data_IF_539970659648
#
_entry.id   IF_539970659648
#
_cell.length_a   1.000
_cell.length_b   1.000
_cell.length_c   1.000
_cell.angle_alpha   90.00
_cell.angle_beta   90.00
_cell.angle_gamma   90.00
#
_symmetry.space_group_name_H-M   'P 1'
#
loop_
_entity.id
_entity.type
_entity.pdbx_description
1 polymer ?
#
# COMPACT_ATOMS: atom_id res chain seq x y z
N UNK A 1 -29.67 26.67 -16.32
CA UNK A 1 -28.74 25.08 -16.53
C UNK A 1 -27.49 25.90 -16.78
N UNK A 2 -27.22 27.15 -17.64
CA UNK A 2 -25.88 27.73 -18.17
C UNK A 2 -24.92 27.94 -17.44
N UNK A 3 -25.41 28.57 -16.20
CA UNK A 3 -24.80 29.25 -14.89
C UNK A 3 -23.85 28.70 -14.26
N UNK A 4 -24.20 27.78 -13.87
CA UNK A 4 -22.83 26.64 -13.36
C UNK A 4 -22.14 25.45 -14.42
N UNK A 5 -22.44 25.25 -15.29
CA UNK A 5 -21.85 24.52 -16.29
C UNK A 5 -20.63 24.82 -16.50
N UNK A 6 -19.56 25.75 -16.05
CA UNK A 6 -18.73 26.60 -16.56
C UNK A 6 -17.41 25.89 -15.37
N UNK A 7 -18.62 26.17 -13.88
CA UNK A 7 -17.47 25.14 -13.01
C UNK A 7 -17.67 24.44 -12.51
N UNK A 8 -18.72 23.03 -13.17
CA UNK A 8 -18.73 22.16 -13.26
C UNK A 8 -18.03 21.56 -13.91
N UNK A 9 -17.57 21.73 -15.32
CA UNK A 9 -16.77 21.50 -16.03
C UNK A 9 -15.43 21.87 -15.84
N UNK A 10 -15.00 22.60 -15.06
CA UNK A 10 -13.56 22.87 -14.55
C UNK A 10 -13.67 21.76 -13.56
N UNK A 11 -14.76 21.73 -12.20
CA UNK A 11 -14.30 20.85 -11.36
C UNK A 11 -14.11 19.39 -11.93
N UNK A 12 -14.72 18.79 -12.75
CA UNK A 12 -14.63 17.73 -13.48
C UNK A 12 -13.27 17.47 -14.13
N UNK A 13 -13.32 18.25 -14.91
CA UNK A 13 -11.69 18.08 -15.48
C UNK A 13 -10.05 18.45 -14.39
N UNK A 14 -10.76 19.11 -13.61
CA UNK A 14 -9.75 18.96 -12.55
C UNK A 14 -9.50 17.75 -11.62
N UNK A 15 -11.00 16.77 -11.01
CA UNK A 15 -10.76 15.81 -10.19
C UNK A 15 -10.00 14.79 -11.46
N UNK A 16 -10.96 14.34 -12.57
CA UNK A 16 -10.39 13.65 -13.72
C UNK A 16 -8.74 13.70 -13.83
N UNK A 17 -8.20 15.11 -14.20
CA UNK A 17 -6.69 14.98 -14.61
C UNK A 17 -6.17 14.66 -13.10
N UNK A 18 -6.83 14.86 -11.54
CA UNK A 18 -5.69 14.33 -10.52
C UNK A 18 -5.82 13.19 -10.89
N UNK A 19 -6.94 12.26 -10.95
CA UNK A 19 -6.93 10.79 -11.08
C UNK A 19 -6.43 10.18 -12.15
N UNK A 20 -6.22 10.72 -13.15
CA UNK A 20 -5.32 10.38 -14.09
C UNK A 20 -3.19 10.19 -13.44
N UNK A 21 -3.33 11.55 -12.92
CA UNK A 21 -2.12 11.87 -12.52
C UNK A 21 -1.70 10.38 -11.25
N UNK A 22 -2.88 10.44 -10.26
CA UNK A 22 -3.07 9.72 -9.29
C UNK A 22 -2.41 7.43 -10.13
N UNK A 23 -2.98 7.72 -11.21
CA UNK A 23 -2.66 6.38 -11.62
C UNK A 23 -1.72 5.53 -11.71
N UNK A 24 0.01 6.29 -11.40
CA UNK A 24 1.08 5.70 -11.44
C UNK A 24 0.87 4.47 -10.52
N UNK A 25 0.57 2.92 -10.97
CA UNK A 25 0.68 2.16 -9.97
C UNK A 25 2.44 1.52 -10.25
N UNK A 26 2.72 0.96 -9.02
CA UNK A 26 3.18 0.27 -9.05
C UNK A 26 3.43 -1.64 -9.24
N UNK A 27 4.06 -1.45 -10.03
CA UNK A 27 3.81 -3.11 -10.61
C UNK A 27 4.20 -4.41 -10.19
N UNK A 28 4.93 -3.70 -9.05
CA UNK A 28 5.70 -5.16 -7.58
C UNK A 28 4.35 -5.51 -7.10
N UNK A 29 3.42 -4.60 -6.93
CA UNK A 29 2.42 -4.59 -5.84
C UNK A 29 1.17 -4.90 -6.48
N UNK A 30 1.05 -4.75 -8.14
CA UNK A 30 0.00 -4.58 -8.76
C UNK A 30 0.11 -4.86 -10.25
N UNK A 31 -0.32 -6.14 -10.77
CA UNK A 31 0.20 -5.83 -12.44
C UNK A 31 -1.01 -5.23 -13.34
N UNK A 32 -0.40 -3.92 -13.17
CA UNK A 32 -1.73 -3.16 -14.08
C UNK A 32 -1.86 -3.57 -15.31
N UNK A 33 -3.54 -4.07 -15.77
CA UNK A 33 -3.29 -4.55 -17.36
C UNK A 33 -4.30 -2.97 -17.48
N UNK A 34 -3.93 -2.69 -19.18
CA UNK A 34 -4.51 -1.85 -19.76
C UNK A 34 -6.39 -1.60 -19.55
N UNK A 35 -6.69 -3.15 -19.25
CA UNK A 35 -8.26 -2.12 -18.65
C UNK A 35 -8.66 -2.51 -17.35
N UNK A 36 -7.79 -2.51 -16.92
CA UNK A 36 -7.50 -1.83 -15.18
C UNK A 36 -7.69 -0.52 -15.15
N UNK A 37 -6.58 0.16 -16.03
CA UNK A 37 -6.70 1.57 -16.01
C UNK A 37 -7.75 2.68 -16.41
N UNK A 38 -8.30 1.93 -17.59
CA UNK A 38 -9.83 2.49 -17.73
C UNK A 38 -11.10 2.32 -17.01
N UNK A 39 -10.71 1.13 -16.41
CA UNK A 39 -11.96 1.33 -15.20
C UNK A 39 -11.74 1.85 -14.19
N UNK A 40 -10.56 2.55 -13.52
CA UNK A 40 -10.03 3.50 -12.96
C UNK A 40 -10.23 4.51 -13.32
N UNK A 41 -10.04 4.89 -14.34
CA UNK A 41 -10.44 6.28 -15.14
C UNK A 41 -12.10 6.60 -15.14
N UNK A 42 -12.54 5.70 -15.18
CA UNK A 42 -13.74 6.32 -15.56
C UNK A 42 -14.44 6.26 -14.11
N UNK A 43 -13.99 5.29 -13.36
CA UNK A 43 -14.46 5.59 -11.38
C UNK A 43 -14.27 6.99 -11.05
N UNK A 44 -13.06 6.95 -11.48
CA UNK A 44 -12.64 8.58 -11.13
C UNK A 44 -13.50 9.45 -11.73
N UNK A 45 -13.63 9.80 -13.28
CA UNK A 45 -14.55 10.88 -13.46
C UNK A 45 -15.76 10.46 -13.45
N UNK A 46 -16.50 9.53 -12.45
CA UNK A 46 -17.72 9.30 -11.94
C UNK A 46 -17.64 10.37 -10.65
N UNK A 47 -16.32 9.54 -9.87
CA UNK A 47 -16.25 10.66 -8.64
C UNK A 47 -15.89 12.11 -8.53
N UNK A 48 -15.79 12.50 -10.00
CA UNK A 48 -15.52 13.99 -10.64
C UNK A 48 -16.48 14.44 -10.39
N UNK A 49 -17.57 14.00 -11.45
CA UNK A 49 -18.31 14.71 -11.38
C UNK A 49 -19.31 14.36 -10.36
N UNK A 50 -19.41 13.98 -9.23
CA UNK A 50 -20.33 14.21 -8.37
C UNK A 50 -20.03 14.98 -7.86
N UNK A 51 -18.67 15.00 -7.24
CA UNK A 51 -17.95 16.25 -6.67
C UNK A 51 -18.37 17.43 -7.12
N UNK A 52 -17.75 17.87 -8.51
CA UNK A 52 -18.61 18.87 -9.37
C UNK A 52 -19.91 19.54 -9.54
N UNK A 53 -21.05 18.66 -8.80
CA UNK A 53 -22.13 18.72 -9.16
C UNK A 53 -22.66 19.61 -7.56
N UNK A 54 -22.17 18.32 -6.53
CA UNK A 54 -22.68 18.74 -5.28
C UNK A 54 -22.94 20.18 -4.54
N UNK A 55 -21.99 20.80 -5.33
CA UNK A 55 -22.06 22.53 -4.80
C UNK A 55 -23.45 23.09 -5.50
N UNK A 56 -23.65 23.29 -6.72
CA UNK A 56 -24.52 23.88 -7.46
C UNK A 56 -25.89 23.06 -7.35
N UNK A 57 -26.15 21.94 -6.73
CA UNK A 57 -27.10 21.47 -6.20
C UNK A 57 -27.25 21.66 -4.87
N UNK A 58 -26.70 21.62 -3.58
CA UNK A 58 -26.62 22.52 -2.49
C UNK A 58 -27.64 24.10 -2.73
N UNK A 59 -26.51 25.31 -3.62
CA UNK A 59 -27.39 26.30 -3.94
C UNK A 59 -28.94 26.06 -4.33
N UNK A 60 -29.04 25.14 -5.25
CA UNK A 60 -30.27 25.17 -5.92
C UNK A 60 -31.66 24.54 -4.87
N UNK A 61 -30.82 24.38 -3.69
CA UNK A 61 -31.68 23.36 -2.65
C UNK A 61 -32.40 21.94 -3.45
N UNK A 62 -31.57 21.55 -4.12
CA UNK A 62 -31.96 20.13 -4.84
C UNK A 62 -30.97 19.15 -4.15
N UNK A 63 -32.25 18.90 -2.39
CA UNK A 63 -31.28 17.69 -1.66
C UNK A 63 -31.05 16.25 -2.49
N UNK A 64 -32.11 15.93 -3.42
CA UNK A 64 -31.61 14.59 -4.37
C UNK A 64 -30.15 14.45 -4.68
N UNK A 65 -29.49 15.52 -4.63
CA UNK A 65 -27.93 15.14 -4.52
C UNK A 65 -27.11 14.55 -3.29
N UNK A 66 -27.73 14.51 -2.56
CA UNK A 66 -27.32 13.69 -1.05
C UNK A 66 -27.47 12.43 -1.69
N UNK A 67 -28.55 12.02 -2.58
CA UNK A 67 -28.71 10.64 -2.67
C UNK A 67 -27.94 10.19 -3.73
N UNK A 68 -27.15 11.51 -4.80
CA UNK A 68 -26.00 10.63 -5.22
C UNK A 68 -24.57 10.46 -4.99
N UNK A 69 -24.58 11.44 -3.89
CA UNK A 69 -23.25 11.21 -2.48
C UNK A 69 -23.57 9.98 -1.81
N UNK A 70 -23.93 9.47 -1.59
CA UNK A 70 -24.58 8.52 -1.05
C UNK A 70 -24.23 6.82 -2.09
N UNK A 71 -24.66 7.13 -3.13
CA UNK A 71 -24.41 6.10 -4.41
C UNK A 71 -23.20 6.15 -4.88
N UNK A 72 -22.14 7.33 -4.68
CA UNK A 72 -20.80 7.48 -4.86
C UNK A 72 -19.75 6.80 -4.03
N UNK A 73 -20.53 6.86 -2.90
CA UNK A 73 -19.67 6.46 -1.47
C UNK A 73 -19.99 4.85 -1.92
N UNK A 74 -21.27 4.16 -2.11
CA UNK A 74 -21.19 2.39 -2.28
C UNK A 74 -20.29 1.93 -3.61
N UNK A 75 -20.33 2.91 -4.60
CA UNK A 75 -19.29 2.89 -6.31
C UNK A 75 -18.18 2.74 -5.78
N UNK A 76 -17.64 3.37 -4.35
CA UNK A 76 -16.17 3.51 -4.17
C UNK A 76 -15.74 1.91 -3.57
N UNK A 77 -16.50 1.63 -2.54
CA UNK A 77 -16.46 0.45 -1.93
C UNK A 77 -17.03 -0.59 -2.73
N UNK A 78 -17.10 -0.62 -3.65
CA UNK A 78 -17.47 -1.62 -5.37
C UNK A 78 -16.45 -1.64 -5.70
N UNK A 79 -15.68 -0.76 -6.02
CA UNK A 79 -14.17 -0.98 -6.59
C UNK A 79 -12.93 -1.34 -5.82
N UNK A 80 -13.08 -0.94 -4.04
CA UNK A 80 -12.37 -1.99 -2.90
C UNK A 80 -12.48 -3.28 -3.19
N UNK A 81 -13.87 -3.66 -3.29
CA UNK A 81 -14.50 -5.08 -3.07
C UNK A 81 -13.91 -6.11 -4.10
N UNK A 82 -13.88 -5.03 -5.77
CA UNK A 82 -13.88 -5.87 -6.79
C UNK A 82 -11.94 -6.16 -6.54
N UNK A 83 -11.32 -5.14 -6.52
CA UNK A 83 -10.02 -5.15 -6.47
C UNK A 83 -9.22 -6.06 -5.21
N UNK A 84 -10.13 -6.12 -3.93
CA UNK A 84 -9.51 -7.27 -3.51
C UNK A 84 -10.01 -8.20 -3.93
N UNK A 85 -11.01 -8.77 -4.09
CA UNK A 85 -11.66 -9.84 -5.28
C UNK A 85 -10.49 -10.64 -5.73
N UNK A 86 -10.05 -9.53 -6.73
CA UNK A 86 -9.27 -10.00 -8.36
C UNK A 86 -7.55 -10.19 -7.32
N UNK A 87 -7.27 -9.24 -7.07
CA UNK A 87 -6.09 -9.91 -6.00
C UNK A 87 -5.70 -11.35 -5.19
N UNK A 88 -7.13 -11.51 -4.61
CA UNK A 88 -7.21 -12.61 -3.82
C UNK A 88 -7.34 -14.06 -4.78
N UNK A 89 -8.08 -13.41 -5.81
CA UNK A 89 -7.93 -14.61 -6.49
C UNK A 89 -6.46 -15.11 -7.37
N UNK A 90 -5.59 -13.83 -8.09
CA UNK A 90 -4.57 -13.99 -8.55
C UNK A 90 -3.52 -14.45 -7.32
N UNK A 91 -3.52 -14.06 -5.92
CA UNK A 91 -2.48 -14.73 -5.07
C UNK A 91 -2.13 -15.99 -4.58
N UNK A 92 -3.75 -16.66 -5.18
CA UNK A 92 -3.43 -18.04 -4.74
C UNK A 92 -2.79 -18.74 -5.87
N UNK A 93 -2.25 -18.27 -7.26
CA UNK A 93 -1.29 -19.08 -7.87
C UNK A 93 0.15 -18.05 -7.68
N UNK A 94 0.47 -17.32 -7.12
CA UNK A 94 1.62 -16.65 -6.84
C UNK A 94 2.80 -17.87 -5.56
N UNK A 95 4.10 -18.26 -5.96
CA UNK A 95 5.10 -18.78 -5.41
C UNK A 95 5.31 -18.31 -4.08
N UNK A 96 5.06 -16.98 -3.58
CA UNK A 96 5.10 -16.50 -2.96
C UNK A 96 3.43 -15.39 -2.46
N UNK A 97 2.50 -15.90 -1.82
CA UNK A 97 1.33 -14.60 -1.80
C UNK A 97 1.78 -13.37 -1.36
N UNK A 98 0.89 -12.61 -1.36
CA UNK A 98 0.75 -11.24 -0.73
C UNK A 98 0.30 -10.92 0.86
N UNK A 99 -0.67 -12.06 0.87
CA UNK A 99 -1.49 -12.37 2.05
C UNK A 99 -2.56 -11.12 1.95
N UNK A 100 -3.85 -11.56 3.15
CA UNK A 100 -4.96 -10.93 2.81
C UNK A 100 -4.43 -9.39 3.40
N UNK A 101 -4.30 -9.12 4.28
CA UNK A 101 -3.67 -7.49 5.08
C UNK A 101 -3.17 -6.61 4.29
N UNK A 102 -2.47 -6.94 2.94
CA UNK A 102 -1.25 -6.45 1.67
C UNK A 102 -2.48 -5.33 0.44
N UNK A 103 -3.38 -7.04 0.49
CA UNK A 103 -4.26 -6.91 -0.55
C UNK A 103 -5.70 -6.07 0.20
N UNK A 104 -5.31 -6.06 1.39
CA UNK A 104 -6.98 -4.96 1.57
C UNK A 104 -6.49 -3.57 1.58
N UNK A 105 -4.88 -3.50 1.72
CA UNK A 105 -4.05 -2.24 1.94
C UNK A 105 -3.65 -1.80 0.60
N UNK A 106 -3.49 -2.46 -0.71
CA UNK A 106 -4.08 -2.18 -1.88
C UNK A 106 -5.52 -1.53 -2.31
N UNK A 107 -6.15 -2.42 -1.96
CA UNK A 107 -7.50 -2.06 -2.16
C UNK A 107 -7.94 -0.93 -1.91
N UNK A 108 -7.46 -0.68 -0.60
CA UNK A 108 -8.09 0.55 0.26
C UNK A 108 -7.49 2.07 -0.51
N UNK A 109 -5.79 2.04 -1.10
CA UNK A 109 -5.54 3.02 -1.95
C UNK A 109 -6.17 2.93 -2.99
N UNK A 110 -6.86 2.15 -3.78
CA UNK A 110 -7.72 2.13 -5.00
C UNK A 110 -8.78 3.22 -4.84
N UNK A 111 -9.77 2.82 -3.26
CA UNK A 111 -11.23 3.60 -2.84
C UNK A 111 -10.60 5.29 -2.22
N UNK A 112 -9.50 5.43 -1.88
CA UNK A 112 -9.29 6.11 -1.21
C UNK A 112 -9.02 7.68 -2.74
N UNK A 113 -8.07 7.15 -3.58
CA UNK A 113 -7.83 8.08 -4.64
C UNK A 113 -9.24 8.12 -5.66
N UNK A 114 -10.71 7.47 -5.15
CA UNK A 114 -11.35 7.96 -5.92
C UNK A 114 -12.08 9.23 -4.92
N UNK A 115 -12.16 9.04 -3.77
CA UNK A 115 -12.55 10.47 -2.50
C UNK A 115 -11.41 11.64 -2.99
N UNK A 116 -9.98 11.42 -3.19
CA UNK A 116 -9.52 12.73 -3.57
C UNK A 116 -9.71 12.86 -5.07
N UNK A 117 -9.99 12.29 -5.82
CA UNK A 117 -10.65 12.66 -7.32
C UNK A 117 -11.99 13.75 -6.56
N UNK A 118 -12.90 12.86 -6.22
CA UNK A 118 -14.10 13.78 -6.00
C UNK A 118 -13.71 14.82 -5.05
N UNK A 119 -13.13 15.27 -3.84
CA UNK A 119 -12.31 16.43 -3.32
C UNK A 119 -12.09 17.22 -3.94
N UNK A 120 -11.25 17.08 -4.71
CA UNK A 120 -10.62 17.91 -5.94
C UNK A 120 -11.34 18.82 -6.79
N UNK A 121 -12.59 18.10 -7.29
CA UNK A 121 -14.00 17.67 -7.93
C UNK A 121 -14.53 19.23 -7.38
N UNK A 122 -15.12 18.86 -6.28
CA UNK A 122 -15.80 19.53 -5.36
C UNK A 122 -15.16 21.35 -4.62
N UNK A 123 -13.97 21.06 -4.27
CA UNK A 123 -13.22 22.08 -3.98
C UNK A 123 -13.07 22.81 -4.77
N UNK A 124 -12.58 22.67 -6.31
CA UNK A 124 -12.19 23.37 -7.48
C UNK A 124 -13.54 23.84 -8.02
N UNK A 125 -14.87 23.12 -7.92
CA UNK A 125 -16.34 23.87 -8.52
C UNK A 125 -16.68 24.47 -7.36
N UNK A 126 -16.61 24.48 -5.64
CA UNK A 126 -16.47 25.38 -5.09
C UNK A 126 -15.80 26.98 -4.64
N UNK A 127 -14.27 26.65 -5.08
CA UNK A 127 -14.26 27.99 -5.51
C UNK A 127 -14.38 28.67 -6.47
N UNK A 128 -14.67 27.74 -7.77
CA UNK A 128 -15.21 28.74 -8.94
C UNK A 128 -16.31 29.33 -8.46
N UNK A 129 -17.08 29.02 -7.28
CA UNK A 129 -18.26 29.74 -7.69
C UNK A 129 -18.50 30.56 -6.55
N UNK A 130 -17.76 29.98 -5.16
CA UNK A 130 -17.95 30.94 -4.16
C UNK A 130 -17.48 32.27 -4.43
N UNK A 131 -16.05 32.32 -5.25
CA UNK A 131 -14.88 33.76 -5.12
C UNK A 131 -15.62 34.25 -7.02
N UNK A 132 -16.59 33.43 -7.58
CA UNK A 132 -17.03 33.95 -8.96
C UNK A 132 -15.94 34.02 -9.86
N UNK A 133 -15.16 33.22 -10.18
CA UNK A 133 -13.07 33.94 -10.97
C UNK A 133 -13.24 32.07 -10.91
N UNK A 134 -12.85 32.12 -12.57
CA UNK A 134 -12.36 30.91 -12.78
C UNK A 134 -10.97 30.79 -12.65
N UNK A 135 -10.10 31.63 -12.24
CA UNK A 135 -8.74 31.55 -11.87
C UNK A 135 -8.80 31.32 -10.04
N UNK A 136 -9.61 31.39 -9.20
CA UNK A 136 -10.03 31.15 -7.71
C UNK A 136 -9.98 29.18 -8.10
N UNK A 137 -11.07 29.21 -9.19
CA UNK A 137 -11.17 27.25 -9.50
C UNK A 137 -9.61 26.82 -9.92
N UNK A 138 -9.18 27.20 -10.35
CA UNK A 138 -7.86 26.93 -11.40
C UNK A 138 -6.69 26.79 -9.94
N UNK A 139 -6.67 27.77 -9.38
CA UNK A 139 -5.58 27.59 -8.22
C UNK A 139 -6.04 26.67 -7.20
N UNK A 140 -7.57 26.89 -6.45
CA UNK A 140 -7.78 25.44 -5.46
C UNK A 140 -7.70 23.77 -6.60
N UNK A 141 -7.55 23.76 -7.59
CA UNK A 141 -7.62 22.59 -8.40
C UNK A 141 -5.75 22.34 -8.42
N UNK A 142 -5.42 22.92 -8.24
CA UNK A 142 -3.70 23.23 -8.01
C UNK A 142 -3.04 22.60 -6.42
N UNK A 143 -3.88 23.72 -5.60
CA UNK A 143 -3.73 23.36 -3.80
C UNK A 143 -4.58 22.05 -3.37
N UNK A 144 -5.50 21.93 -4.16
CA UNK A 144 -6.10 20.61 -4.34
C UNK A 144 -5.41 19.21 -4.21
N UNK A 145 -4.75 19.67 -5.63
CA UNK A 145 -3.90 17.95 -6.30
C UNK A 145 -2.45 18.11 -5.75
N UNK A 146 -1.74 19.19 -5.26
CA UNK A 146 -0.90 19.02 -4.27
C UNK A 146 -1.19 18.39 -2.60
N UNK A 147 -2.60 18.70 -2.11
CA UNK A 147 -2.88 18.32 -0.77
C UNK A 147 -3.29 16.85 -1.15
N UNK A 148 -3.42 16.55 -2.45
CA UNK A 148 -4.18 15.35 -2.62
C UNK A 148 -2.98 14.19 -2.92
N UNK A 149 -1.95 14.46 -3.52
CA UNK A 149 -0.56 13.75 -3.68
C UNK A 149 0.08 13.55 -2.36
N UNK A 150 -0.05 14.21 -1.58
CA UNK A 150 0.65 14.33 0.17
C UNK A 150 -0.20 13.39 0.81
N UNK A 151 -1.47 13.51 0.74
CA UNK A 151 -2.30 12.49 1.23
C UNK A 151 -2.11 10.66 0.77
N UNK A 152 -1.84 11.05 -0.27
CA UNK A 152 -0.96 9.51 -1.25
C UNK A 152 0.01 9.18 -0.86
N UNK A 153 1.17 9.74 -0.11
CA UNK A 153 2.57 9.54 0.60
C UNK A 153 2.19 8.32 1.55
N UNK A 154 2.00 7.20 1.39
CA UNK A 154 2.03 6.18 2.77
C UNK A 154 3.85 6.38 3.15
N UNK A 155 4.12 6.08 4.63
CA UNK A 155 5.27 5.51 4.95
C UNK A 155 5.75 4.57 4.27
N UNK A 156 7.10 4.34 4.19
CA UNK A 156 7.82 2.94 3.68
C UNK A 156 8.81 2.26 5.11
N UNK A 157 9.25 1.14 4.54
CA UNK A 157 10.09 0.51 5.92
C UNK A 157 11.38 0.97 6.12
N UNK A 158 11.34 1.90 5.10
CA UNK A 158 13.26 2.68 5.55
C UNK A 158 12.53 4.02 6.71
N UNK A 159 11.74 4.25 6.47
CA UNK A 159 11.37 5.24 7.10
C UNK A 159 11.31 4.82 9.09
N UNK A 160 10.92 3.55 9.37
CA UNK A 160 10.55 2.48 10.43
C UNK A 160 11.81 2.15 10.72
N UNK A 161 12.60 0.94 9.85
CA UNK A 161 13.47 0.21 10.34
C UNK A 161 15.22 0.45 9.59
N UNK A 162 16.22 0.18 10.05
CA UNK A 162 17.54 -0.28 9.82
C UNK A 162 17.36 -1.81 9.04
N UNK A 163 18.29 -1.57 7.87
CA UNK A 163 18.04 -3.09 7.30
C UNK A 163 19.57 -3.33 6.53
N UNK A 164 20.06 -4.35 7.48
CA UNK A 164 21.23 -4.97 7.12
C UNK A 164 21.57 -6.23 6.64
N UNK A 165 22.28 -6.63 5.81
CA UNK A 165 22.47 -7.83 4.92
C UNK A 165 23.40 -8.54 6.20
N UNK A 166 23.01 -10.01 6.44
CA UNK A 166 23.03 -11.11 7.20
C UNK A 166 23.43 -11.96 6.87
N UNK A 167 24.46 -12.55 6.96
CA UNK A 167 24.75 -14.11 6.01
C UNK A 167 24.06 -15.22 6.28
N UNK A 168 23.60 -16.27 6.08
CA UNK A 168 22.93 -17.17 6.37
C UNK A 168 24.17 -18.28 6.97
N UNK A 169 23.52 -18.77 8.47
CA UNK A 169 24.23 -20.12 8.83
C UNK A 169 23.67 -21.01 9.42
N UNK A 170 24.04 -21.83 9.10
CA UNK A 170 23.54 -23.24 9.72
C UNK A 170 24.15 -23.78 11.23
N UNK A 171 23.17 -24.23 12.08
CA UNK A 171 23.96 -25.50 13.35
C UNK A 171 23.14 -26.44 13.24
N UNK A 172 23.44 -27.61 12.96
CA UNK A 172 22.88 -28.45 12.56
C UNK A 172 22.31 -28.41 11.36
N UNK A 173 20.98 -28.97 11.50
CA UNK A 173 19.63 -28.42 10.92
C UNK A 173 19.19 -27.36 10.68
N UNK A 174 19.19 -26.84 11.84
CA UNK A 174 18.70 -25.20 11.76
C UNK A 174 19.63 -24.23 11.12
N UNK A 175 18.55 -23.51 10.31
CA UNK A 175 18.92 -22.25 9.55
C UNK A 175 18.98 -20.99 10.44
N UNK A 176 19.88 -20.06 10.29
CA UNK A 176 19.82 -18.74 11.43
C UNK A 176 20.34 -17.94 10.72
N UNK A 177 19.85 -16.44 10.85
CA UNK A 177 20.04 -15.29 10.76
C UNK A 177 20.46 -14.58 11.71
N UNK A 178 21.86 -14.07 11.80
CA UNK A 178 22.28 -14.02 13.00
C UNK A 178 21.92 -15.03 14.54
N UNK A 179 21.56 -14.14 15.19
CA UNK A 179 20.53 -15.03 16.45
C UNK A 179 19.02 -16.14 16.12
N UNK A 180 18.37 -15.43 14.77
CA UNK A 180 16.94 -15.91 14.87
C UNK A 180 17.13 -16.94 13.89
N UNK A 181 16.85 -17.77 14.96
CA UNK A 181 16.10 -19.14 14.41
C UNK A 181 14.84 -18.91 13.18
N UNK A 182 14.92 -19.56 11.53
CA UNK A 182 14.42 -19.76 10.87
C UNK A 182 13.51 -20.63 10.50
N UNK A 183 14.14 -21.74 9.88
CA UNK A 183 13.50 -23.23 10.57
C UNK A 183 14.37 -24.01 10.43
N UNK A 184 13.90 -25.53 10.23
CA UNK A 184 14.69 -26.57 10.25
C UNK A 184 14.97 -27.29 8.55
N UNK A 185 15.99 -27.47 8.22
CA UNK A 185 16.70 -28.34 7.02
C UNK A 185 16.95 -29.19 7.19
N UNK A 186 16.74 -30.44 7.40
CA UNK A 186 17.82 -31.81 7.93
C UNK A 186 18.26 -32.09 6.28
N UNK A 187 18.25 -32.14 5.08
CA UNK A 187 18.89 -32.63 3.87
C UNK A 187 20.07 -31.61 3.03
N UNK A 188 20.72 -32.23 3.34
CA UNK A 188 22.47 -31.35 3.43
C UNK A 188 22.55 -30.94 2.02
N UNK A 189 21.36 -31.34 0.69
CA UNK A 189 21.58 -31.27 -0.51
C UNK A 189 20.77 -29.74 -0.31
N UNK A 190 19.58 -29.64 0.48
CA UNK A 190 18.69 -27.75 0.22
C UNK A 190 19.97 -27.35 1.14
N UNK A 191 20.16 -27.51 2.00
CA UNK A 191 21.22 -26.85 3.03
C UNK A 191 22.40 -25.69 1.62
N UNK A 192 22.87 -26.79 1.22
CA UNK A 192 23.53 -26.27 -0.31
C UNK A 192 22.40 -25.32 -1.16
N UNK A 193 22.09 -25.54 -1.29
CA UNK A 193 21.00 -24.50 -2.84
C UNK A 193 20.87 -23.35 -1.53
N UNK A 194 20.31 -23.26 0.01
CA UNK A 194 19.86 -22.77 0.52
C UNK A 194 21.29 -21.75 0.74
N UNK A 195 22.55 -22.26 1.08
CA UNK A 195 23.55 -21.76 1.21
C UNK A 195 24.09 -20.82 0.01
N UNK A 196 23.64 -21.34 -1.04
CA UNK A 196 24.01 -20.52 -2.76
C UNK A 196 23.18 -19.83 -2.91
N UNK A 197 21.42 -19.59 -2.85
CA UNK A 197 20.76 -18.78 -3.23
C UNK A 197 19.94 -18.34 -3.01
N UNK A 198 20.42 -18.17 -1.21
CA UNK A 198 19.49 -17.84 -0.21
C UNK A 198 20.09 -16.66 0.59
N UNK A 199 19.64 -15.27 0.64
CA UNK A 199 19.99 -14.30 1.67
C UNK A 199 19.85 -14.01 2.98
N UNK A 200 20.07 -13.19 3.80
CA UNK A 200 19.48 -13.23 5.24
C UNK A 200 19.54 -11.54 5.29
N UNK A 201 18.37 -11.11 5.76
CA UNK A 201 18.73 -9.58 6.42
C UNK A 201 18.09 -9.60 7.18
N UNK A 202 18.56 -8.44 8.74
CA UNK A 202 17.97 -7.94 9.66
C UNK A 202 17.01 -6.64 9.54
N UNK A 203 15.91 -6.44 10.00
CA UNK A 203 14.97 -5.57 10.35
C UNK A 203 14.87 -4.93 11.46
N UNK A 204 16.32 -3.77 11.94
CA UNK A 204 15.97 -3.25 13.42
C UNK A 204 15.00 -2.16 13.04
N UNK A 205 14.16 -2.30 14.41
CA UNK A 205 13.28 -1.43 14.52
C UNK A 205 13.72 0.23 15.00
N UNK A 206 13.55 1.54 14.75
CA UNK A 206 14.07 2.68 15.01
C UNK A 206 13.39 3.14 16.28
N UNK A 207 12.25 2.09 16.48
CA UNK A 207 10.78 3.18 17.68
C UNK A 207 10.21 1.93 17.93
N UNK A 208 9.39 1.60 19.37
CA UNK A 208 8.14 0.83 19.75
C UNK A 208 7.32 0.90 18.42
N UNK A 209 6.68 1.62 17.83
CA UNK A 209 5.77 1.59 17.19
C UNK A 209 6.31 0.85 15.88
N UNK A 210 7.65 1.36 15.24
CA UNK A 210 8.49 0.14 14.16
C UNK A 210 8.25 -1.27 14.83
N UNK A 211 8.50 -1.30 15.52
CA UNK A 211 8.61 -2.72 16.37
C UNK A 211 7.30 -3.21 16.28
N UNK A 212 6.39 -2.88 16.89
CA UNK A 212 5.22 -2.96 16.33
C UNK A 212 4.70 -3.64 15.30
N UNK A 213 4.75 -2.79 14.29
CA UNK A 213 4.66 -2.60 12.74
C UNK A 213 5.39 -4.03 12.18
N UNK A 214 6.69 -4.12 12.38
CA UNK A 214 7.40 -5.26 11.54
C UNK A 214 7.04 -6.94 12.33
N UNK A 215 6.02 -6.22 13.58
CA UNK A 215 6.00 -7.62 14.72
C UNK A 215 4.63 -7.99 13.42
N UNK A 216 3.92 -6.76 12.71
CA UNK A 216 2.61 -8.06 12.13
C UNK A 216 2.52 -8.81 11.44
N UNK A 217 1.86 -9.90 11.09
CA UNK A 217 2.66 -11.37 10.06
C UNK A 217 2.14 -10.52 8.62
N UNK A 218 1.43 -9.71 8.28
CA UNK A 218 0.54 -9.32 7.14
C UNK A 218 1.59 -8.20 6.44
N UNK A 219 2.39 -7.20 7.64
CA UNK A 219 3.89 -6.66 7.26
C UNK A 219 4.78 -7.51 6.86
N UNK A 220 5.35 -8.71 7.41
CA UNK A 220 5.95 -9.76 7.29
C UNK A 220 5.99 -10.67 5.89
N UNK A 221 4.81 -10.59 5.78
CA UNK A 221 4.03 -10.99 4.21
C UNK A 221 4.09 -10.80 2.92
N UNK A 222 3.85 -9.19 3.15
CA UNK A 222 4.46 -8.07 2.31
C UNK A 222 5.84 -7.71 1.78
N UNK A 223 6.52 -7.73 2.91
CA UNK A 223 8.04 -8.05 2.50
C UNK A 223 8.50 -9.24 1.71
N UNK A 224 8.02 -10.29 1.86
CA UNK A 224 8.46 -11.37 1.39
C UNK A 224 8.26 -11.75 0.05
N UNK A 225 6.80 -11.47 -0.43
CA UNK A 225 6.04 -10.99 -1.38
C UNK A 225 7.32 -9.68 -2.19
N UNK A 226 6.72 -8.76 -2.20
CA UNK A 226 7.84 -7.26 -2.52
C UNK A 226 9.25 -8.08 -3.16
N UNK A 227 9.78 -8.87 -2.18
CA UNK A 227 11.33 -8.91 -2.46
C UNK A 227 11.11 -10.09 -3.76
N UNK A 228 10.38 -11.09 -3.82
CA UNK A 228 10.47 -12.39 -4.04
C UNK A 228 9.98 -11.83 -5.69
N UNK A 229 9.36 -11.14 -5.82
CA UNK A 229 8.38 -10.55 -7.27
C UNK A 229 9.64 -9.77 -7.76
N UNK A 230 10.00 -8.98 -7.02
CA UNK A 230 11.15 -8.06 -7.68
C UNK A 230 12.14 -8.46 -8.00
N UNK A 231 12.92 -9.23 -7.37
CA UNK A 231 14.27 -9.94 -7.56
C UNK A 231 14.10 -11.55 -8.12
N UNK A 232 12.84 -11.93 -8.37
CA UNK A 232 12.95 -13.30 -9.09
C UNK A 232 12.71 -14.12 -7.60
N UNK A 233 12.30 -15.48 -7.99
CA UNK A 233 12.22 -16.65 -6.32
C UNK A 233 12.78 -17.73 -7.08
N UNK A 234 14.05 -18.37 -6.29
CA UNK A 234 14.19 -19.94 -6.67
C UNK A 234 13.46 -20.84 -5.81
N UNK A 235 12.44 -20.72 -5.99
CA UNK A 235 11.56 -21.96 -5.52
C UNK A 235 10.48 -22.22 -6.57
N UNK A 236 9.62 -23.71 -6.06
CA UNK A 236 8.65 -24.21 -6.86
C UNK A 236 7.43 -24.88 -6.06
N UNK A 237 7.06 -25.01 -6.78
CA UNK A 237 5.38 -25.38 -5.92
C UNK A 237 5.36 -26.84 -4.99
N UNK A 238 6.16 -27.36 -5.24
CA UNK A 238 6.67 -28.85 -4.97
C UNK A 238 8.06 -28.86 -3.87
N UNK A 239 8.63 -27.48 -3.70
CA UNK A 239 9.39 -27.40 -2.97
C UNK A 239 9.72 -26.92 -1.34
N UNK A 240 9.08 -27.90 -0.30
CA UNK A 240 8.39 -27.16 1.10
C UNK A 240 9.79 -26.68 1.50
N UNK A 241 11.28 -26.64 1.25
CA UNK A 241 12.19 -26.39 2.35
C UNK A 241 12.94 -25.32 1.81
N UNK A 242 12.06 -25.02 0.33
CA UNK A 242 12.76 -23.52 -0.16
C UNK A 242 12.01 -22.07 -0.14
N UNK A 243 10.97 -21.92 1.00
CA UNK A 243 10.42 -20.80 1.15
C UNK A 243 10.98 -19.65 1.85
N UNK A 244 10.62 -18.49 1.05
CA UNK A 244 10.97 -17.38 2.06
C UNK A 244 10.39 -17.09 3.63
N UNK A 245 10.94 -16.94 4.65
CA UNK A 245 10.59 -16.71 5.96
C UNK A 245 10.32 -15.66 6.89
N UNK A 246 10.19 -15.18 7.23
CA UNK A 246 10.24 -13.91 8.37
C UNK A 246 9.72 -13.94 10.23
N UNK A 247 10.94 -14.40 10.65
CA UNK A 247 10.67 -14.61 12.03
C UNK A 247 11.48 -13.07 12.74
N UNK A 248 10.79 -13.58 14.24
CA UNK A 248 11.48 -12.30 14.69
C UNK A 248 11.99 -12.78 16.44
N UNK A 249 12.79 -11.91 16.45
CA UNK A 249 13.56 -11.97 17.85
C UNK A 249 12.60 -11.95 19.24
N UNK A 250 12.62 -12.89 19.68
CA UNK A 250 11.60 -12.72 21.17
C UNK A 250 12.10 -11.62 21.90
N UNK A 251 13.53 -11.19 22.23
CA UNK A 251 14.08 -10.29 23.45
C UNK A 251 14.21 -9.16 22.50
N UNK A 252 14.50 -8.50 21.82
CA UNK A 252 15.22 -7.36 21.12
C UNK A 252 13.69 -6.84 19.83
N UNK A 253 13.21 -8.06 19.15
CA UNK A 253 11.76 -7.44 18.53
C UNK A 253 12.72 -7.48 17.22
N UNK A 254 13.36 -7.77 16.82
CA UNK A 254 14.28 -7.32 15.38
C UNK A 254 13.33 -8.67 14.37
N UNK A 255 13.30 -8.33 12.98
CA UNK A 255 12.97 -9.34 12.31
C UNK A 255 14.34 -9.73 11.30
N UNK A 256 14.49 -10.84 11.44
CA UNK A 256 14.96 -11.90 10.07
C UNK A 256 14.57 -12.26 9.02
N UNK A 257 14.72 -12.10 8.13
CA UNK A 257 14.02 -11.76 6.52
C UNK A 257 15.36 -13.29 5.87
N UNK A 258 14.45 -14.12 5.80
CA UNK A 258 14.83 -15.23 4.99
C UNK A 258 14.25 -15.12 3.23
N UNK A 259 14.79 -15.14 2.30
CA UNK A 259 14.69 -14.98 1.06
C UNK A 259 15.73 -15.47 0.25
N UNK A 260 14.91 -16.18 -1.16
CA UNK A 260 15.40 -16.92 -2.02
C UNK A 260 15.52 -16.11 -3.25
N UNK A 261 16.32 -15.13 -3.64
CA UNK A 261 16.22 -14.74 -5.03
C UNK A 261 16.75 -15.01 -6.14
N UNK A 262 16.37 -14.71 -7.37
CA UNK A 262 17.58 -15.11 -8.44
C UNK A 262 18.71 -13.72 -8.63
N UNK A 263 17.94 -12.64 -8.78
CA UNK A 263 18.96 -11.53 -8.09
C UNK A 263 19.69 -11.43 -7.24
N UNK A 264 20.47 -12.09 -6.73
CA UNK A 264 21.77 -11.52 -5.64
C UNK A 264 22.00 -10.61 -5.00
N UNK A 265 21.53 -9.24 -5.61
CA UNK A 265 22.65 -7.69 -5.37
C UNK A 265 21.98 -8.00 -3.73
N UNK A 266 22.94 -7.54 -3.05
CA UNK A 266 22.09 -7.31 -0.92
C UNK A 266 22.00 -5.59 -1.46
N UNK A 267 21.79 -4.59 -2.02
CA UNK A 267 21.91 -3.29 -2.30
C UNK A 267 20.54 -3.11 -2.92
N UNK A 268 20.58 -3.96 -3.94
CA UNK A 268 18.77 -3.95 -4.44
C UNK A 268 17.68 -4.84 -3.43
N UNK A 269 18.18 -5.64 -2.78
CA UNK A 269 17.49 -6.28 -1.95
C UNK A 269 16.91 -5.29 -0.83
N UNK A 270 17.89 -4.77 -0.47
CA UNK A 270 17.89 -3.46 0.89
C UNK A 270 16.78 -3.03 0.77
N UNK A 271 16.70 -2.04 -0.73
CA UNK A 271 16.22 -1.15 -1.68
C UNK A 271 14.77 -1.39 -1.45
N UNK A 272 14.69 -2.50 -2.47
CA UNK A 272 12.84 -2.93 -2.35
C UNK A 272 12.79 -3.62 -1.12
N UNK A 273 13.06 -3.96 0.25
CA UNK A 273 12.97 -4.39 1.74
C UNK A 273 12.26 -2.58 1.94
N UNK A 274 13.20 -1.64 1.57
CA UNK A 274 12.89 -0.80 2.30
C UNK A 274 12.00 0.07 2.08
N UNK A 275 11.50 -0.04 0.69
CA UNK A 275 10.50 0.59 -0.24
C UNK A 275 8.84 -0.36 -0.15
N UNK A 276 8.80 -0.98 0.55
CA UNK A 276 7.33 -2.06 1.00
C UNK A 276 6.90 -0.98 1.91
N UNK A 277 5.53 -0.46 1.70
CA UNK A 277 4.71 0.04 2.34
C UNK A 277 4.48 -0.40 3.55
N UNK A 278 4.32 1.02 4.35
CA UNK A 278 4.10 -0.18 5.85
C UNK A 278 2.29 -0.44 5.72
N UNK A 279 1.73 -1.52 5.96
CA UNK A 279 0.26 -1.80 5.84
C UNK A 279 -0.29 -0.67 7.11
N UNK A 280 -1.41 -0.07 6.57
CA UNK A 280 -2.39 0.76 7.56
C UNK A 280 -2.79 -0.19 8.89
N UNK A 281 -3.28 -1.61 8.69
CA UNK A 281 -3.58 -2.84 9.46
C UNK A 281 -2.06 -3.10 10.48
N UNK A 282 -0.94 -2.94 9.89
CA UNK A 282 -0.22 -2.92 10.92
C UNK A 282 0.76 -1.87 11.91
N UNK A 283 0.40 -0.80 11.67
CA UNK A 283 0.56 0.30 12.78
C UNK A 283 -0.70 0.55 13.74
N UNK A 284 0.50 0.15 14.75
CA UNK A 284 -0.47 0.26 15.89
C UNK A 284 -0.20 1.24 16.31
N UNK A 285 -0.34 2.91 16.72
CA UNK A 285 0.08 3.86 17.52
C UNK A 285 0.08 3.78 18.82
N UNK A 286 1.04 2.82 19.64
CA UNK A 286 1.46 2.70 20.62
C UNK A 286 1.75 3.68 22.00
N UNK A 287 2.45 4.86 21.25
CA UNK A 287 2.91 5.90 21.97
C UNK A 287 1.32 6.83 22.59
N UNK A 288 -0.06 6.26 22.50
CA UNK A 288 -1.22 7.21 22.00
C UNK A 288 -2.25 6.41 23.22
N UNK A 289 -1.07 4.56 23.52
CA UNK A 289 -1.87 4.15 24.84
C UNK A 289 -1.53 5.13 26.15
N UNK A 290 -2.19 4.95 26.72
CA UNK A 290 -2.60 5.56 28.50
C UNK A 290 -1.73 5.14 28.86
N UNK A 291 -0.52 5.80 29.65
CA UNK A 291 0.69 5.20 30.52
C UNK A 291 0.24 4.90 31.37
N UNK A 292 -0.52 3.27 30.88
CA UNK A 292 -1.04 2.25 32.10
C UNK A 292 0.30 2.25 33.43
N UNK A 293 -0.21 2.24 34.14
CA UNK A 293 0.28 2.64 36.11
C UNK A 293 1.56 1.95 36.29
N UNK A 294 2.71 2.59 36.31
CA UNK A 294 3.68 2.35 36.89
C UNK A 294 3.35 1.12 37.95
N UNK A 295 3.77 0.29 37.58
CA UNK A 295 3.85 -0.95 38.61
C UNK A 295 5.08 -0.77 38.93
N UNK A 296 4.94 -0.04 40.91
CA UNK A 296 5.86 -0.32 41.86
C UNK A 296 5.56 -1.58 42.29
N UNK A 297 6.35 -2.70 42.06
CA UNK A 297 6.89 -3.82 42.78
C UNK A 297 8.01 -4.31 42.78
#
# INVERSE_FOLDING_TARGET
MIEYTPAILCGVIAGTVTRVLMLRTDTRQYPTRLHGKIIHIAMGLIAAALGAIAIPSILKKDFSAITFLTLAATQFRDVRNMERNTLQQLDGYELVPRGNTYIEGIALVFESRNYLAMLTSFATTFAYIGFRSWIAGVIMAIIAFFIAKTLMSGKRLHDLVDIEHVPLRFEGAGLYIDNIYIMNIGLPARQEEIMKYGMGFILRPKSIDAMVTISNLGQRQAILHDVSVALGIYRDSGTPALVPLAKRDLEDGRVGIFVLPQDQDAEKAIGVIGNVPTLESAVHMSSEAPKGRGDKR
#
